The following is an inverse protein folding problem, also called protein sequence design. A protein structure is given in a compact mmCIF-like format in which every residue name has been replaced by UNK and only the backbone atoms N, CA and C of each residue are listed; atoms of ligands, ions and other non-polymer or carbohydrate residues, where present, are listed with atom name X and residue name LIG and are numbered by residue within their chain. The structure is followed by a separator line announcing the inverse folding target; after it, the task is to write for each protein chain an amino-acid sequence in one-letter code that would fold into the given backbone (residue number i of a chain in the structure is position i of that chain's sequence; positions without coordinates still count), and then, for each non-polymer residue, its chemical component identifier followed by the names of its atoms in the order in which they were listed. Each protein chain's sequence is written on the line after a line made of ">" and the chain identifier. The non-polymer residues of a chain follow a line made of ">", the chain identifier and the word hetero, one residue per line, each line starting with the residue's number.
data_IF_003109802172
#
_entry.id   IF_003109802172
#
_cell.length_a   1.000
_cell.length_b   1.000
_cell.length_c   1.000
_cell.angle_alpha   90.00
_cell.angle_beta   90.00
_cell.angle_gamma   90.00
#
_symmetry.space_group_name_H-M   'P 1'
#
loop_
_entity.id
_entity.type
_entity.pdbx_description
1 polymer ?
#
# COMPACT_ATOMS: atom_id res chain seq x y z
N UNK A 1 -37.09 -26.51 -1.10
CA UNK A 1 -36.96 -26.77 0.25
C UNK A 1 -37.49 -25.08 1.27
N UNK A 2 -38.32 -25.64 1.86
CA UNK A 2 -39.32 -24.93 2.37
C UNK A 2 -38.63 -23.35 3.06
N UNK A 3 -39.91 -22.81 3.46
CA UNK A 3 -40.22 -21.24 4.14
C UNK A 3 -40.22 -21.26 6.10
N UNK A 4 -39.10 -20.47 6.58
CA UNK A 4 -39.55 -20.26 7.74
C UNK A 4 -39.66 -18.78 7.99
N UNK A 5 -40.81 -18.13 8.18
CA UNK A 5 -41.34 -17.13 8.56
C UNK A 5 -41.21 -17.03 10.19
N UNK A 6 -40.50 -16.48 11.17
CA UNK A 6 -40.88 -16.25 12.13
C UNK A 6 -41.36 -14.97 12.75
N UNK A 7 -43.10 -15.58 12.96
CA UNK A 7 -43.83 -14.26 13.48
C UNK A 7 -44.29 -15.10 15.11
N UNK A 8 -43.50 -14.50 16.02
CA UNK A 8 -43.70 -15.06 17.13
C UNK A 8 -43.89 -13.99 18.38
N UNK A 9 -45.00 -13.48 19.17
CA UNK A 9 -45.20 -12.74 20.10
C UNK A 9 -45.98 -11.90 20.32
N UNK A 10 -47.56 -11.81 19.57
CA UNK A 10 -48.47 -10.49 19.53
C UNK A 10 -49.67 -11.26 20.01
N UNK A 11 -50.17 -12.27 19.50
CA UNK A 11 -50.80 -12.94 19.63
C UNK A 11 -51.52 -13.39 20.70
N UNK A 12 -50.23 -13.75 21.91
CA UNK A 12 -50.84 -13.74 23.11
C UNK A 12 -50.98 -12.69 24.13
N UNK A 13 -50.89 -11.49 23.31
CA UNK A 13 -50.75 -10.35 24.52
C UNK A 13 -52.47 -9.81 24.46
N UNK A 14 -52.88 -10.09 22.73
CA UNK A 14 -54.47 -9.45 22.72
C UNK A 14 -55.12 -10.13 23.18
N UNK A 15 -54.96 -11.95 23.37
CA UNK A 15 -56.13 -12.57 24.03
C UNK A 15 -56.16 -12.31 25.32
N UNK A 16 -55.07 -12.03 26.01
CA UNK A 16 -55.27 -11.83 27.45
C UNK A 16 -55.87 -10.27 28.14
N UNK A 17 -55.75 -9.45 26.98
CA UNK A 17 -56.21 -7.97 27.05
C UNK A 17 -57.72 -8.51 26.88
N UNK A 18 -58.12 -8.85 25.86
CA UNK A 18 -59.86 -9.23 26.11
C UNK A 18 -60.01 -10.49 27.10
N UNK A 19 -59.65 -10.96 27.94
CA UNK A 19 -60.46 -11.63 28.67
C UNK A 19 -60.22 -10.58 29.89
N UNK A 20 -59.15 -9.81 30.60
CA UNK A 20 -59.56 -8.82 31.23
C UNK A 20 -60.60 -7.51 30.96
N UNK A 21 -60.77 -7.05 29.76
CA UNK A 21 -62.08 -6.12 29.72
C UNK A 21 -63.52 -7.06 29.51
N UNK A 22 -63.33 -8.10 29.61
CA UNK A 22 -64.54 -8.93 29.25
C UNK A 22 -65.10 -8.98 30.97
N UNK A 23 -64.36 -9.79 32.09
CA UNK A 23 -64.45 -9.56 33.29
C UNK A 23 -64.82 -8.09 33.70
N UNK A 24 -64.32 -7.27 33.17
CA UNK A 24 -64.82 -5.39 33.94
C UNK A 24 -66.07 -5.58 33.44
N UNK A 25 -66.17 -5.80 32.22
CA UNK A 25 -67.48 -5.54 31.61
C UNK A 25 -68.80 -6.40 32.09
N UNK A 26 -68.40 -7.29 32.66
CA UNK A 26 -69.02 -8.37 33.39
C UNK A 26 -69.09 -7.68 34.98
N UNK A 27 -68.42 -7.40 35.54
CA UNK A 27 -68.56 -6.29 37.10
C UNK A 27 -69.50 -5.15 36.45
N UNK A 28 -69.55 -4.96 35.48
CA UNK A 28 -70.49 -3.29 34.83
C UNK A 28 -71.15 -4.09 35.36
N UNK A 29 -72.09 -5.34 34.51
CA UNK A 29 -73.47 -5.21 34.54
C UNK A 29 -74.31 -5.79 35.62
N UNK A 30 -73.27 -5.89 36.68
CA UNK A 30 -73.83 -6.69 38.38
C UNK A 30 -74.07 -5.52 38.72
N UNK A 31 -73.48 -4.15 38.57
CA UNK A 31 -73.82 -3.15 39.34
C UNK A 31 -74.41 -1.91 39.29
N UNK A 32 -75.72 -2.01 38.28
CA UNK A 32 -77.06 -1.35 37.83
C UNK A 32 -78.10 -1.89 38.91
N UNK A 33 -78.22 -1.49 39.58
CA UNK A 33 -79.90 -1.93 40.39
C UNK A 33 -80.04 -0.32 40.86
N UNK A 34 -80.61 0.84 40.52
CA UNK A 34 -80.41 1.73 41.45
C UNK A 34 -82.15 2.24 41.78
N UNK A 35 -83.06 1.75 42.56
CA UNK A 35 -84.17 2.14 42.65
C UNK A 35 -83.90 3.39 43.96
N UNK A 36 -85.13 4.54 43.55
CA UNK A 36 -85.52 5.59 44.08
C UNK A 36 -86.61 5.60 44.46
N UNK A 37 -87.25 5.53 45.57
CA UNK A 37 -88.16 5.94 46.76
C UNK A 37 -88.43 7.06 47.20
N UNK A 38 -89.43 8.00 47.00
CA UNK A 38 -89.42 9.26 47.35
C UNK A 38 -90.27 9.15 48.63
N UNK A 39 -90.21 10.39 49.75
CA UNK A 39 -91.46 11.09 50.07
C UNK A 39 -91.35 12.65 50.01
N UNK A 40 -92.12 13.66 49.48
CA UNK A 40 -92.26 14.44 49.52
C UNK A 40 -92.87 14.88 50.83
N UNK A 41 -91.89 15.91 51.54
CA UNK A 41 -92.76 17.33 52.65
C UNK A 41 -92.89 18.61 52.04
N UNK A 42 -94.04 18.77 51.31
CA UNK A 42 -94.73 20.03 51.35
C UNK A 42 -94.78 20.44 52.88
N UNK A 43 -95.03 21.66 53.71
CA UNK A 43 -95.12 22.10 54.68
C UNK A 43 -95.97 23.81 55.02
N UNK A 44 -97.28 24.01 54.26
CA UNK A 44 -97.84 24.95 54.53
C UNK A 44 -98.07 25.82 55.07
N UNK A 45 -98.23 27.23 54.50
CA UNK A 45 -98.82 28.14 55.29
C UNK A 45 -100.07 28.05 55.80
N UNK A 46 -100.30 28.18 57.52
CA UNK A 46 -101.49 28.00 58.07
C UNK A 46 -101.68 29.39 58.54
N UNK A 47 -102.95 30.20 58.42
CA UNK A 47 -103.01 31.56 59.04
C UNK A 47 -104.54 31.38 59.40
N UNK A 48 -105.11 31.46 60.48
CA UNK A 48 -106.62 31.80 60.53
C UNK A 48 -106.92 33.14 61.63
N UNK A 49 -107.60 33.86 61.08
CA UNK A 49 -108.09 34.83 61.74
C UNK A 49 -109.65 34.35 62.20
N UNK A 50 -110.48 35.05 62.50
CA UNK A 50 -110.74 35.46 63.80
C UNK A 50 -111.74 34.81 64.96
N UNK A 51 -112.26 35.14 65.78
CA UNK A 51 -113.68 35.15 66.48
C UNK A 51 -113.71 35.21 67.57
N UNK A 52 -114.66 36.59 68.60
CA UNK A 52 -115.21 36.16 69.37
C UNK A 52 -115.30 36.10 70.83
N UNK A 53 -115.69 37.08 71.37
CA UNK A 53 -115.70 37.17 72.97
C UNK A 53 -117.19 36.59 73.72
N UNK A 54 -116.25 36.16 75.09
CA UNK A 54 -117.45 37.14 75.39
C UNK A 54 -116.81 37.13 77.11
N UNK A 55 -117.58 38.67 77.47
CA UNK A 55 -117.60 38.75 78.58
C UNK A 55 -117.22 38.57 80.17
N UNK A 56 -116.42 39.19 80.70
CA UNK A 56 -116.94 39.93 82.80
C UNK A 56 -116.36 38.81 82.97
N UNK A 57 -114.94 38.30 84.01
CA UNK A 57 -115.28 38.00 85.37
C UNK A 57 -113.78 39.06 85.90
N UNK A 58 -113.96 40.44 86.52
CA UNK A 58 -112.81 40.82 86.93
C UNK A 58 -112.74 40.50 88.87
N UNK A 59 -111.90 39.41 88.41
CA UNK A 59 -111.16 38.83 89.51
C UNK A 59 -110.36 39.84 90.25
N UNK A 60 -110.91 40.24 91.24
CA UNK A 60 -109.37 40.78 92.13
C UNK A 60 -108.47 40.36 92.39
N UNK A 61 -107.23 40.90 91.23
CA UNK A 61 -105.99 39.85 91.40
C UNK A 61 -105.41 40.51 92.26
N UNK A 62 -105.37 39.49 93.21
CA UNK A 62 -104.23 39.40 94.70
C UNK A 62 -103.24 40.09 94.35
N UNK A 63 -102.95 41.50 94.87
CA UNK A 63 -102.06 42.09 94.50
C UNK A 63 -100.57 40.92 94.35
N UNK A 64 -100.58 40.02 95.77
CA UNK A 64 -99.37 39.18 96.03
C UNK A 64 -99.11 37.97 94.97
N UNK A 65 -100.36 37.71 94.14
CA UNK A 65 -100.34 36.47 93.18
C UNK A 65 -99.84 37.46 92.03
N UNK A 66 -99.76 38.50 91.49
CA UNK A 66 -99.16 39.02 91.09
C UNK A 66 -97.45 39.54 90.62
N UNK A 67 -97.41 39.77 92.13
CA UNK A 67 -95.51 40.23 92.46
C UNK A 67 -95.35 38.82 92.27
N UNK A 68 -95.91 37.54 92.66
CA UNK A 68 -94.96 36.42 92.42
C UNK A 68 -95.27 35.70 90.43
N UNK A 69 -95.69 36.08 90.18
CA UNK A 69 -95.77 36.24 88.67
C UNK A 69 -94.72 36.75 88.24
N UNK A 70 -94.62 38.19 88.17
CA UNK A 70 -93.56 38.73 87.87
C UNK A 70 -92.45 38.91 87.95
N UNK A 71 -92.11 38.37 89.31
CA UNK A 71 -90.59 37.49 89.94
C UNK A 71 -90.26 36.60 88.96
N UNK A 72 -91.41 36.06 88.64
CA UNK A 72 -91.14 33.69 87.87
C UNK A 72 -90.68 34.77 87.11
N UNK A 73 -91.64 35.64 86.03
CA UNK A 73 -91.45 36.09 84.36
C UNK A 73 -90.20 36.43 84.45
N UNK A 74 -89.68 37.14 85.19
CA UNK A 74 -88.27 38.16 85.22
C UNK A 74 -87.15 37.04 85.68
N UNK A 75 -87.36 36.06 86.53
CA UNK A 75 -86.66 34.77 86.11
C UNK A 75 -86.26 34.04 85.33
N UNK A 76 -87.27 33.53 84.76
CA UNK A 76 -87.57 32.91 83.56
C UNK A 76 -86.87 33.66 82.50
N UNK A 77 -86.92 35.02 82.05
CA UNK A 77 -86.54 35.88 81.30
C UNK A 77 -84.85 35.72 81.87
N UNK A 78 -84.08 35.94 82.56
CA UNK A 78 -82.99 36.13 82.92
C UNK A 78 -82.45 34.10 82.62
N UNK A 79 -82.89 33.36 82.98
CA UNK A 79 -82.85 32.09 82.61
C UNK A 79 -82.73 31.76 81.08
N UNK A 80 -83.18 32.47 80.62
CA UNK A 80 -83.89 32.06 78.99
C UNK A 80 -82.68 33.05 78.35
N UNK A 81 -82.19 34.75 78.66
CA UNK A 81 -81.31 35.34 78.19
C UNK A 81 -79.56 34.85 78.38
N UNK A 82 -79.26 33.99 79.55
CA UNK A 82 -78.65 33.28 80.25
C UNK A 82 -78.28 32.17 79.34
N UNK A 83 -79.38 31.33 79.23
CA UNK A 83 -79.26 29.77 78.57
C UNK A 83 -78.83 30.53 76.84
N UNK A 84 -79.41 31.93 76.06
CA UNK A 84 -78.93 32.18 74.91
C UNK A 84 -78.07 32.64 74.46
N UNK A 85 -77.28 33.59 75.92
CA UNK A 85 -76.05 33.89 75.81
C UNK A 85 -75.00 32.62 75.94
N UNK A 86 -75.63 31.60 76.47
CA UNK A 86 -74.72 29.94 76.19
C UNK A 86 -74.38 29.62 75.28
N UNK A 87 -76.02 30.03 74.64
CA UNK A 87 -76.15 29.06 72.81
C UNK A 87 -74.69 29.46 72.10
N UNK A 88 -75.48 31.50 71.84
CA UNK A 88 -74.28 31.85 71.58
C UNK A 88 -73.11 31.59 71.79
N UNK A 89 -72.72 31.34 72.98
CA UNK A 89 -70.98 31.35 73.34
C UNK A 89 -70.23 30.11 73.02
N UNK A 90 -71.31 29.16 72.72
CA UNK A 90 -70.91 27.71 72.46
C UNK A 90 -70.80 27.77 70.64
N UNK A 91 -72.00 28.17 69.84
CA UNK A 91 -71.93 28.47 68.51
C UNK A 91 -70.83 29.87 68.10
N UNK A 92 -70.31 30.07 68.70
CA UNK A 92 -68.69 31.03 68.85
C UNK A 92 -67.94 30.21 68.71
N UNK A 93 -67.86 29.65 69.82
CA UNK A 93 -67.06 28.57 70.35
C UNK A 93 -66.41 27.51 68.97
N UNK A 94 -68.20 26.58 68.84
CA UNK A 94 -67.95 26.31 67.65
C UNK A 94 -67.17 26.60 66.30
N UNK A 95 -67.73 27.97 65.88
CA UNK A 95 -67.53 28.65 64.93
C UNK A 95 -65.88 28.81 65.01
N UNK A 96 -65.50 29.37 65.61
CA UNK A 96 -63.74 29.59 65.53
C UNK A 96 -62.83 27.99 65.44
N UNK A 97 -63.55 27.06 66.24
CA UNK A 97 -62.87 25.92 65.90
C UNK A 97 -62.90 25.43 64.53
N UNK A 98 -63.99 25.25 64.34
CA UNK A 98 -64.29 24.82 62.71
C UNK A 98 -63.33 25.61 61.73
N UNK A 99 -63.10 27.13 62.12
CA UNK A 99 -62.17 28.18 61.45
C UNK A 99 -61.30 27.77 61.07
N UNK A 100 -60.29 28.06 62.72
CA UNK A 100 -59.16 27.10 63.11
C UNK A 100 -58.61 25.69 62.53
N UNK A 101 -59.23 24.53 62.49
CA UNK A 101 -59.27 23.61 61.86
C UNK A 101 -59.11 23.47 60.72
N UNK A 102 -60.10 24.58 59.82
CA UNK A 102 -60.04 24.70 58.23
C UNK A 102 -58.37 25.36 57.93
N UNK A 103 -58.36 26.21 58.80
CA UNK A 103 -56.88 26.91 57.90
C UNK A 103 -55.87 26.06 58.88
N UNK A 104 -55.81 25.13 59.68
CA UNK A 104 -54.89 24.04 59.81
C UNK A 104 -54.75 23.05 58.10
N UNK A 105 -56.20 22.30 57.62
CA UNK A 105 -56.17 21.72 56.96
C UNK A 105 -56.07 22.37 55.53
N UNK A 106 -56.11 23.88 55.37
CA UNK A 106 -55.36 24.46 53.62
C UNK A 106 -54.08 24.57 54.34
N UNK A 107 -53.32 24.50 55.26
CA UNK A 107 -51.87 24.59 55.69
C UNK A 107 -51.13 23.85 55.25
N UNK A 108 -51.65 22.61 55.74
CA UNK A 108 -51.37 21.13 56.01
C UNK A 108 -51.48 20.65 53.88
N UNK A 109 -52.70 21.04 53.38
CA UNK A 109 -52.57 20.63 52.25
C UNK A 109 -52.09 21.91 51.26
N UNK A 110 -51.78 22.79 51.68
CA UNK A 110 -50.77 23.86 50.71
C UNK A 110 -49.27 23.51 50.73
N UNK A 111 -48.91 22.65 52.20
CA UNK A 111 -47.44 22.53 52.44
C UNK A 111 -47.27 21.12 51.75
N UNK A 112 -48.23 20.33 52.07
CA UNK A 112 -47.87 18.52 50.67
C UNK A 112 -48.39 19.54 49.40
N UNK A 113 -49.39 20.23 48.98
CA UNK A 113 -48.97 20.53 47.12
C UNK A 113 -47.59 20.97 46.71
N UNK A 114 -46.92 21.96 48.17
CA UNK A 114 -45.35 22.62 47.62
C UNK A 114 -44.47 21.42 47.79
N UNK A 115 -44.73 20.57 48.77
CA UNK A 115 -44.14 19.48 48.79
C UNK A 115 -43.69 18.72 47.14
N UNK A 116 -44.81 18.30 46.95
CA UNK A 116 -44.78 17.10 46.00
C UNK A 116 -44.63 18.30 44.72
N UNK A 117 -44.87 19.64 44.66
CA UNK A 117 -44.23 20.16 43.34
C UNK A 117 -42.99 20.65 43.87
N UNK A 118 -42.37 20.39 44.80
CA UNK A 118 -40.74 20.82 44.76
C UNK A 118 -40.38 19.45 44.51
N UNK A 119 -40.79 18.16 45.14
CA UNK A 119 -40.74 16.99 44.69
C UNK A 119 -40.35 16.50 43.08
N UNK A 120 -41.56 16.76 42.64
CA UNK A 120 -41.42 16.83 41.13
C UNK A 120 -40.57 17.49 40.12
N UNK A 121 -40.59 19.12 40.18
CA UNK A 121 -39.10 19.73 40.07
C UNK A 121 -37.64 19.23 40.70
N UNK A 122 -37.44 18.65 41.78
CA UNK A 122 -36.11 18.03 42.02
C UNK A 122 -35.88 16.88 40.55
N UNK A 123 -37.30 15.98 40.78
CA UNK A 123 -36.79 14.68 39.84
C UNK A 123 -36.81 14.61 38.10
N UNK A 124 -37.65 16.01 37.82
CA UNK A 124 -37.35 16.33 36.66
C UNK A 124 -35.66 17.22 36.36
N UNK A 125 -35.03 18.18 37.59
CA UNK A 125 -33.67 18.47 37.37
C UNK A 125 -32.78 17.34 37.20
N UNK A 126 -33.52 15.75 37.96
CA UNK A 126 -31.94 15.21 38.35
C UNK A 126 -32.42 14.39 36.68
N UNK A 127 -33.39 14.05 36.09
CA UNK A 127 -33.87 13.46 35.30
C UNK A 127 -33.35 13.84 33.87
N UNK A 128 -33.10 15.51 33.92
CA UNK A 128 -32.32 15.93 32.97
C UNK A 128 -30.98 16.07 32.67
N UNK A 129 -30.50 16.23 34.87
CA UNK A 129 -28.72 16.30 34.32
C UNK A 129 -28.55 14.97 34.06
N UNK A 130 -29.12 13.71 34.14
CA UNK A 130 -28.81 12.30 33.89
C UNK A 130 -28.70 12.34 32.46
N UNK A 131 -29.91 12.61 31.87
CA UNK A 131 -29.94 12.76 30.47
C UNK A 131 -29.00 13.53 29.73
N UNK A 132 -28.27 14.48 30.27
CA UNK A 132 -27.46 15.12 29.69
C UNK A 132 -26.12 14.57 29.69
N UNK A 133 -25.68 13.60 31.61
CA UNK A 133 -24.28 13.33 31.43
C UNK A 133 -24.26 12.01 30.39
N UNK A 134 -25.75 11.49 30.41
CA UNK A 134 -25.30 10.42 29.26
C UNK A 134 -25.30 10.80 27.70
N UNK A 135 -25.95 11.67 26.84
CA UNK A 135 -25.70 12.17 26.25
C UNK A 135 -24.10 12.57 25.95
N UNK A 136 -23.30 13.38 26.91
CA UNK A 136 -22.18 13.68 27.06
C UNK A 136 -21.39 12.31 27.08
N UNK A 137 -21.61 11.53 27.87
CA UNK A 137 -21.05 10.84 27.38
C UNK A 137 -20.95 9.84 26.27
N UNK A 138 -21.94 9.80 25.63
CA UNK A 138 -22.09 9.13 24.26
C UNK A 138 -21.66 9.52 23.15
N UNK A 139 -21.28 10.74 23.63
CA UNK A 139 -20.96 11.65 22.26
C UNK A 139 -18.87 11.73 22.69
N UNK A 140 -18.73 11.59 24.05
CA UNK A 140 -17.51 11.77 24.12
C UNK A 140 -16.74 9.97 23.38
N UNK A 141 -17.69 9.18 23.22
CA UNK A 141 -17.63 7.40 22.87
C UNK A 141 -17.48 7.34 21.70
N UNK A 142 -18.28 8.11 20.93
CA UNK A 142 -18.33 8.49 19.54
C UNK A 142 -17.13 9.13 19.16
N UNK A 143 -16.45 10.40 19.36
CA UNK A 143 -15.56 10.94 19.15
C UNK A 143 -13.96 10.45 19.25
N UNK A 144 -14.20 9.45 20.35
CA UNK A 144 -13.08 8.49 20.62
C UNK A 144 -12.62 7.54 20.12
N UNK A 145 -13.95 6.56 19.76
CA UNK A 145 -14.16 5.84 18.59
C UNK A 145 -13.75 6.14 17.16
N UNK A 146 -14.00 7.42 16.55
CA UNK A 146 -14.03 7.97 15.13
C UNK A 146 -12.26 8.41 15.53
N UNK A 147 -11.85 9.19 16.55
CA UNK A 147 -9.98 9.33 16.26
C UNK A 147 -9.70 7.90 16.46
N UNK A 148 -10.17 6.96 16.83
CA UNK A 148 -9.64 5.33 17.00
C UNK A 148 -9.22 4.69 15.82
N UNK A 149 -10.90 5.08 14.80
CA UNK A 149 -10.51 4.50 14.02
C UNK A 149 -9.82 5.24 12.80
N UNK A 150 -9.93 6.60 12.61
CA UNK A 150 -9.00 7.52 11.62
C UNK A 150 -7.34 7.09 12.51
N UNK A 151 -6.98 6.95 13.50
CA UNK A 151 -5.61 6.87 13.69
C UNK A 151 -4.94 5.41 13.13
N UNK A 152 -6.11 4.33 13.14
CA UNK A 152 -6.36 2.93 12.68
C UNK A 152 -5.77 2.75 11.07
N UNK A 153 -6.44 3.61 10.68
CA UNK A 153 -6.85 3.77 9.02
C UNK A 153 -5.32 4.44 8.80
N UNK A 154 -5.31 5.98 9.32
CA UNK A 154 -3.72 6.55 9.07
C UNK A 154 -2.26 5.46 9.29
N UNK A 155 -2.35 4.71 10.31
CA UNK A 155 -1.33 3.60 10.51
C UNK A 155 -1.44 2.60 9.62
N UNK A 156 -2.43 2.00 8.91
CA UNK A 156 -2.83 1.11 7.72
C UNK A 156 -1.92 1.90 6.66
N UNK A 157 -2.49 2.89 6.13
CA UNK A 157 -2.42 3.72 5.15
C UNK A 157 -0.94 3.70 4.94
N UNK A 158 0.08 4.52 6.20
CA UNK A 158 1.27 4.65 6.10
C UNK A 158 2.59 3.13 6.04
N UNK A 159 1.79 2.19 6.77
CA UNK A 159 2.48 0.88 6.55
C UNK A 159 2.18 0.44 5.16
N UNK A 160 1.11 0.16 4.59
CA UNK A 160 0.64 -0.22 3.26
C UNK A 160 2.06 0.91 2.14
N UNK A 161 2.11 1.89 2.54
CA UNK A 161 2.76 2.63 1.71
C UNK A 161 4.40 2.66 1.82
N UNK A 162 4.89 2.45 3.25
CA UNK A 162 6.44 1.79 3.30
C UNK A 162 6.52 0.72 3.02
N UNK A 163 5.81 -0.44 3.03
CA UNK A 163 5.91 -1.68 2.35
C UNK A 163 5.93 -1.69 0.87
N UNK A 164 5.18 -0.90 0.39
CA UNK A 164 5.11 -0.76 -1.32
C UNK A 164 6.81 0.06 -1.61
N UNK A 165 6.90 1.17 -0.75
CA UNK A 165 8.33 1.53 -1.42
C UNK A 165 9.56 0.89 -1.13
N UNK A 166 9.04 -0.09 0.15
CA UNK A 166 10.44 -0.98 0.26
C UNK A 166 10.66 -2.28 -0.66
N UNK A 167 9.53 -2.51 -1.13
CA UNK A 167 9.05 -3.62 -2.15
C UNK A 167 9.44 -2.99 -3.69
N UNK A 168 9.16 -1.85 -4.03
CA UNK A 168 10.13 -1.28 -5.13
C UNK A 168 11.65 -0.95 -4.79
N UNK A 169 11.89 -0.56 -3.88
CA UNK A 169 13.21 -0.17 -3.73
C UNK A 169 14.05 -1.43 -3.74
N UNK A 170 13.82 -2.57 -3.06
CA UNK A 170 14.34 -4.17 -3.62
C UNK A 170 14.14 -4.57 -5.12
N UNK A 171 13.15 -4.06 -5.68
CA UNK A 171 13.23 -4.78 -7.17
C UNK A 171 13.72 -4.21 -7.93
N UNK A 172 13.76 -2.58 -7.52
CA UNK A 172 14.92 -1.80 -8.40
C UNK A 172 16.48 -2.26 -8.45
N UNK A 173 16.88 -2.27 -6.80
CA UNK A 173 17.99 -3.14 -6.55
C UNK A 173 18.53 -3.96 -7.12
N UNK A 174 17.82 -5.26 -7.21
CA UNK A 174 17.75 -6.62 -7.92
C UNK A 174 17.72 -6.59 -9.45
N UNK A 175 17.28 -5.40 -10.18
CA UNK A 175 16.80 -5.49 -11.45
C UNK A 175 18.03 -4.32 -11.91
N UNK A 176 19.00 -3.88 -10.98
CA UNK A 176 20.45 -3.02 -11.40
C UNK A 176 21.20 -4.10 -11.04
N UNK A 177 21.52 -4.99 -10.12
CA UNK A 177 22.42 -6.02 -9.84
C UNK A 177 21.89 -7.10 -10.86
N UNK A 178 21.23 -7.25 -11.62
CA UNK A 178 20.99 -8.10 -12.58
C UNK A 178 21.37 -7.61 -13.60
N UNK A 179 21.23 -6.65 -14.19
CA UNK A 179 21.35 -5.49 -15.33
C UNK A 179 23.51 -5.12 -15.06
N UNK A 180 23.57 -4.83 -14.19
CA UNK A 180 25.23 -4.86 -13.64
C UNK A 180 25.82 -6.38 -13.84
N UNK A 181 25.63 -7.35 -13.76
CA UNK A 181 25.83 -8.46 -13.75
C UNK A 181 26.13 -9.08 -14.80
N UNK A 182 24.89 -9.35 -16.02
CA UNK A 182 24.89 -9.33 -17.35
C UNK A 182 26.11 -8.76 -18.36
N UNK A 183 25.93 -7.20 -17.55
CA UNK A 183 26.95 -6.50 -18.49
C UNK A 183 28.48 -7.05 -18.16
N UNK A 184 28.59 -6.88 -16.94
CA UNK A 184 30.09 -7.89 -16.37
C UNK A 184 30.24 -9.08 -17.33
N UNK A 185 29.09 -10.25 -17.64
CA UNK A 185 29.19 -11.50 -18.18
C UNK A 185 29.93 -10.92 -19.48
N UNK A 186 29.54 -10.18 -20.28
CA UNK A 186 29.36 -9.80 -21.92
C UNK A 186 30.68 -9.10 -22.12
N UNK A 187 31.26 -8.03 -21.19
CA UNK A 187 31.97 -7.79 -20.83
C UNK A 187 33.22 -9.06 -20.94
N UNK A 188 33.30 -9.62 -20.10
CA UNK A 188 34.18 -10.84 -20.53
C UNK A 188 34.32 -11.58 -21.14
N UNK A 189 33.04 -11.89 -21.74
CA UNK A 189 33.24 -12.91 -23.05
C UNK A 189 33.94 -12.02 -24.09
N UNK A 190 33.27 -11.32 -24.33
CA UNK A 190 33.88 -10.54 -25.47
C UNK A 190 35.08 -10.30 -25.12
N UNK A 191 35.97 -9.86 -24.01
CA UNK A 191 37.45 -10.05 -24.14
C UNK A 191 37.96 -11.13 -24.22
N UNK A 192 37.66 -12.59 -23.66
CA UNK A 192 37.55 -13.49 -23.69
C UNK A 192 37.53 -14.29 -25.60
N UNK A 193 36.40 -13.67 -26.26
CA UNK A 193 36.86 -13.44 -27.69
C UNK A 193 37.77 -13.32 -28.26
N UNK A 194 37.99 -11.75 -27.99
CA UNK A 194 38.96 -10.97 -28.62
C UNK A 194 40.54 -11.43 -28.30
N UNK A 195 40.65 -12.21 -26.96
CA UNK A 195 41.73 -13.11 -26.57
C UNK A 195 41.90 -14.10 -27.39
N UNK A 196 41.20 -14.79 -27.85
CA UNK A 196 41.08 -16.27 -28.71
C UNK A 196 41.32 -15.84 -30.24
N UNK A 197 41.10 -15.06 -30.37
CA UNK A 197 41.16 -14.36 -31.85
C UNK A 197 42.35 -13.83 -32.12
N UNK A 198 43.01 -12.90 -31.37
CA UNK A 198 44.50 -12.68 -31.51
C UNK A 198 45.26 -13.64 -31.28
N UNK A 199 45.22 -14.60 -30.26
CA UNK A 199 45.90 -15.94 -30.09
C UNK A 199 45.66 -16.62 -31.53
N UNK A 200 44.46 -16.86 -31.93
CA UNK A 200 44.32 -17.40 -33.61
C UNK A 200 45.53 -16.60 -34.82
N UNK A 201 45.06 -15.04 -34.43
CA UNK A 201 45.99 -14.63 -35.37
C UNK A 201 47.26 -14.59 -35.98
N UNK A 202 47.83 -14.53 -34.07
CA UNK A 202 49.56 -14.40 -33.92
C UNK A 202 49.88 -15.40 -34.39
N UNK A 203 49.46 -17.07 -33.85
CA UNK A 203 49.48 -18.28 -34.15
C UNK A 203 49.91 -18.86 -35.90
N UNK A 204 48.26 -17.94 -36.29
CA UNK A 204 48.40 -18.07 -38.15
C UNK A 204 49.37 -17.24 -38.73
N UNK A 205 49.84 -16.35 -38.07
CA UNK A 205 51.30 -14.64 -38.54
C UNK A 205 52.43 -15.99 -38.61
N UNK A 206 52.73 -16.50 -37.20
CA UNK A 206 53.66 -17.29 -36.94
C UNK A 206 54.22 -18.39 -37.98
N UNK A 207 53.12 -19.35 -38.08
CA UNK A 207 53.30 -20.27 -38.97
C UNK A 207 53.40 -20.18 -40.58
N UNK A 208 52.82 -18.63 -40.87
CA UNK A 208 52.83 -18.15 -42.49
C UNK A 208 54.42 -17.56 -42.32
N UNK A 209 55.02 -17.04 -41.55
CA UNK A 209 56.19 -16.73 -41.08
C UNK A 209 57.63 -17.62 -41.59
N UNK A 210 57.39 -18.89 -40.28
CA UNK A 210 58.16 -19.59 -40.94
C UNK A 210 58.08 -20.63 -41.58
N UNK A 211 56.68 -20.93 -42.37
CA UNK A 211 56.57 -21.37 -43.78
C UNK A 211 57.43 -20.24 -44.93
N UNK A 212 57.26 -19.17 -44.94
CA UNK A 212 58.16 -18.30 -45.89
C UNK A 212 59.43 -18.27 -45.78
N UNK A 213 60.16 -18.31 -44.28
CA UNK A 213 61.12 -18.76 -44.06
C UNK A 213 61.92 -19.99 -44.42
N UNK A 214 60.88 -20.90 -44.28
CA UNK A 214 61.70 -22.71 -44.82
C UNK A 214 61.32 -22.46 -46.38
N UNK A 215 60.63 -21.76 -47.10
CA UNK A 215 60.14 -21.50 -48.43
C UNK A 215 61.58 -20.97 -49.01
N UNK A 216 62.19 -19.85 -48.25
CA UNK A 216 63.53 -18.95 -48.21
C UNK A 216 64.84 -19.94 -48.45
N UNK A 217 64.77 -20.97 -47.35
CA UNK A 217 65.53 -21.32 -47.19
C UNK A 217 66.22 -22.77 -48.31
N UNK A 218 65.26 -22.89 -48.78
CA UNK A 218 64.87 -24.10 -49.41
C UNK A 218 65.59 -23.52 -51.10
N UNK A 219 65.06 -22.30 -50.79
CA UNK A 219 65.18 -21.89 -52.09
C UNK A 219 66.30 -21.25 -52.47
N UNK A 220 67.30 -20.80 -51.30
CA UNK A 220 68.71 -20.14 -51.44
C UNK A 220 69.64 -21.77 -51.50
N UNK A 221 69.37 -22.69 -50.61
CA UNK A 221 70.14 -24.16 -50.68
C UNK A 221 70.07 -24.24 -52.25
N UNK A 222 68.84 -24.56 -52.99
CA UNK A 222 68.80 -24.96 -54.45
C UNK A 222 69.48 -23.99 -55.31
N UNK A 223 69.82 -22.93 -55.18
CA UNK A 223 70.15 -21.36 -55.76
C UNK A 223 71.22 -22.19 -55.71
N UNK A 224 72.36 -21.94 -54.34
CA UNK A 224 73.42 -22.25 -54.23
C UNK A 224 74.09 -23.69 -54.78
N UNK A 225 73.61 -24.71 -54.93
CA UNK A 225 73.49 -26.04 -55.61
C UNK A 225 73.81 -25.97 -56.89
N UNK A 226 72.84 -24.96 -57.55
CA UNK A 226 73.01 -24.86 -59.03
C UNK A 226 73.89 -23.87 -59.60
N UNK A 227 74.54 -22.68 -58.69
CA UNK A 227 75.49 -21.75 -58.92
C UNK A 227 76.70 -22.90 -58.55
N UNK A 228 77.08 -23.41 -58.06
CA UNK A 228 78.28 -24.65 -57.92
C UNK A 228 78.13 -24.95 -59.51
N UNK A 229 77.01 -25.67 -59.35
CA UNK A 229 76.57 -26.47 -61.00
C UNK A 229 77.41 -26.05 -61.85
N UNK A 230 77.10 -24.74 -62.07
CA UNK A 230 76.83 -23.38 -63.44
C UNK A 230 78.88 -23.49 -63.64
N UNK A 231 78.54 -22.67 -62.27
CA UNK A 231 80.84 -22.47 -62.00
C UNK A 231 81.68 -23.83 -62.43
N UNK A 232 81.20 -25.01 -61.99
CA UNK A 232 81.83 -26.02 -62.46
C UNK A 232 81.86 -26.38 -64.00
N UNK A 233 81.03 -26.76 -64.11
CA UNK A 233 80.95 -26.60 -65.63
C UNK A 233 81.50 -26.04 -66.63
N UNK A 234 81.37 -24.36 -66.51
CA UNK A 234 82.60 -23.03 -66.70
C UNK A 234 84.11 -23.52 -66.89
N UNK A 235 83.89 -23.88 -65.47
CA UNK A 235 85.35 -23.83 -64.94
C UNK A 235 86.37 -25.15 -65.68
N UNK A 236 85.31 -26.38 -66.30
CA UNK A 236 85.86 -27.72 -66.54
C UNK A 236 86.25 -27.41 -68.10
N UNK A 237 85.46 -26.58 -68.07
CA UNK A 237 85.87 -25.97 -70.29
C UNK A 237 86.87 -24.63 -70.45
N UNK A 238 87.10 -23.81 -69.27
CA UNK A 238 87.87 -23.04 -69.31
C UNK A 238 89.42 -22.80 -69.61
N UNK A 239 89.89 -22.95 -70.56
CA UNK A 239 91.47 -22.62 -70.62
C UNK A 239 92.02 -21.78 -69.87
N UNK A 240 92.79 -22.25 -69.35
CA UNK A 240 94.14 -21.06 -68.51
C UNK A 240 95.38 -21.47 -68.79
N UNK A 241 96.03 -20.29 -69.05
CA UNK A 241 97.02 -19.73 -69.14
C UNK A 241 97.67 -19.70 -68.16
N UNK A 242 99.33 -19.54 -67.53
CA UNK A 242 99.98 -18.84 -66.08
C UNK A 242 99.38 -17.76 -65.87
N UNK A 243 99.29 -16.99 -66.74
CA UNK A 243 98.82 -15.49 -66.35
C UNK A 243 97.50 -15.44 -66.49
N UNK A 244 96.50 -16.01 -66.03
CA UNK A 244 95.20 -16.13 -65.55
C UNK A 244 95.01 -16.07 -64.21
N UNK A 245 95.92 -16.59 -62.93
CA UNK A 245 96.37 -17.40 -61.72
C UNK A 245 96.31 -15.74 -61.12
N UNK A 246 94.85 -15.85 -59.95
CA UNK A 246 94.94 -14.74 -58.99
C UNK A 246 94.23 -13.31 -59.75
N UNK A 247 94.02 -13.52 -61.61
CA UNK A 247 92.84 -12.67 -61.52
C UNK A 247 91.54 -13.32 -61.72
N UNK A 248 90.73 -11.84 -61.84
CA UNK A 248 89.33 -12.53 -61.36
C UNK A 248 88.47 -11.88 -63.13
N UNK A 249 87.80 -12.64 -63.11
CA UNK A 249 85.90 -11.67 -64.25
C UNK A 249 85.18 -12.05 -63.38
N UNK A 250 84.10 -10.74 -63.81
CA UNK A 250 82.48 -11.05 -62.84
C UNK A 250 81.96 -11.62 -64.42
N UNK A 251 81.33 -12.82 -64.55
CA UNK A 251 80.60 -12.91 -65.67
C UNK A 251 79.34 -12.62 -65.48
N UNK A 252 78.53 -11.78 -66.10
CA UNK A 252 77.08 -11.64 -65.90
C UNK A 252 76.41 -12.58 -67.09
N UNK A 253 75.50 -13.59 -67.24
CA UNK A 253 74.99 -14.43 -67.36
C UNK A 253 73.51 -13.99 -67.78
N UNK A 254 72.60 -14.03 -68.81
CA UNK A 254 71.65 -13.48 -68.96
C UNK A 254 70.62 -15.82 -69.87
N UNK A 255 70.44 -16.18 -69.53
CA UNK A 255 69.65 -17.31 -69.62
C UNK A 255 68.09 -17.59 -69.80
N UNK A 256 67.98 -18.09 -70.53
CA UNK A 256 66.55 -18.90 -71.14
C UNK A 256 65.96 -19.84 -69.75
N UNK A 257 64.39 -19.99 -70.10
CA UNK A 257 64.24 -20.69 -68.90
C UNK A 257 64.63 -22.33 -69.27
N UNK A 258 64.94 -22.84 -70.39
CA UNK A 258 65.52 -23.70 -70.53
C UNK A 258 66.59 -24.35 -70.27
N UNK A 259 67.85 -22.72 -69.56
CA UNK A 259 69.29 -22.77 -69.39
C UNK A 259 69.91 -22.67 -70.62
N UNK A 260 69.30 -22.47 -71.83
CA UNK A 260 70.43 -21.97 -73.09
C UNK A 260 70.56 -20.42 -72.37
N UNK A 261 71.91 -20.43 -73.12
CA UNK A 261 72.67 -18.73 -73.19
C UNK A 261 72.29 -17.97 -73.72
N UNK A 262 71.41 -17.04 -73.67
CA UNK A 262 71.20 -15.77 -74.67
C UNK A 262 72.20 -14.73 -74.76
N UNK A 263 72.45 -14.20 -73.12
CA UNK A 263 73.65 -13.79 -73.59
C UNK A 263 74.76 -13.28 -72.32
N UNK A 264 75.91 -13.31 -72.60
CA UNK A 264 77.24 -13.01 -71.78
C UNK A 264 78.21 -12.03 -71.74
N UNK A 265 78.63 -11.30 -70.69
CA UNK A 265 79.28 -10.31 -70.63
C UNK A 265 80.51 -10.64 -69.22
N UNK A 266 80.92 -10.46 -69.65
CA UNK A 266 82.67 -10.43 -68.73
C UNK A 266 82.91 -8.91 -68.76
N UNK A 267 83.17 -8.67 -67.33
CA UNK A 267 83.76 -7.77 -66.68
C UNK A 267 84.98 -8.34 -65.83
N UNK A 268 86.15 -7.80 -65.91
CA UNK A 268 87.26 -7.59 -65.30
C UNK A 268 88.85 -7.80 -66.28
N UNK A 269 89.76 -9.01 -65.92
CA UNK A 269 90.72 -9.33 -66.61
C UNK A 269 90.42 -9.68 -67.95
N UNK A 270 91.25 -8.76 -68.74
CA UNK A 270 90.61 -9.36 -70.57
C UNK A 270 90.77 -10.41 -70.78
N UNK A 271 91.82 -11.23 -70.55
CA UNK A 271 92.33 -12.48 -71.14
C UNK A 271 91.20 -13.42 -70.74
N UNK A 272 91.35 -13.66 -69.17
CA UNK A 272 90.13 -14.65 -68.36
C UNK A 272 88.77 -14.18 -68.59
N UNK A 273 88.31 -13.16 -69.30
CA UNK A 273 87.18 -12.62 -69.29
C UNK A 273 86.58 -13.14 -70.85
N UNK A 274 87.80 -13.33 -71.76
CA UNK A 274 87.72 -13.64 -73.10
C UNK A 274 87.81 -15.03 -73.68
N UNK A 275 88.36 -16.03 -72.85
CA UNK A 275 88.48 -17.13 -72.40
C UNK A 275 86.54 -17.96 -71.58
N UNK A 276 86.60 -17.02 -70.67
CA UNK A 276 85.64 -17.24 -69.79
C UNK A 276 83.86 -17.41 -70.78
N UNK A 277 83.86 -16.22 -71.75
CA UNK A 277 83.17 -15.55 -72.35
C UNK A 277 82.72 -17.16 -73.56
N UNK A 278 84.46 -17.51 -73.59
CA UNK A 278 84.31 -18.34 -74.88
C UNK A 278 83.56 -19.83 -74.10
N UNK A 279 84.45 -20.03 -73.10
CA UNK A 279 83.62 -21.04 -72.25
C UNK A 279 82.29 -21.39 -71.97
N UNK A 280 81.82 -20.70 -71.74
CA UNK A 280 80.22 -20.42 -71.57
C UNK A 280 79.68 -20.24 -72.57
N UNK A 281 80.02 -19.92 -74.18
CA UNK A 281 79.07 -20.32 -75.25
C UNK A 281 79.62 -21.75 -75.85
N UNK A 282 80.52 -21.89 -75.56
CA UNK A 282 80.88 -23.79 -75.49
C UNK A 282 79.81 -24.67 -75.22
N UNK A 283 79.51 -24.50 -73.68
CA UNK A 283 78.76 -25.18 -72.92
C UNK A 283 77.29 -25.06 -73.88
N UNK A 284 76.79 -23.92 -74.00
CA UNK A 284 75.72 -23.60 -74.41
C UNK A 284 74.45 -23.60 -73.73
N UNK A 285 74.21 -24.81 -72.79
CA UNK A 285 73.03 -25.04 -72.09
C UNK A 285 73.06 -25.19 -70.72
N UNK A 286 72.89 -24.62 -69.41
CA UNK A 286 73.23 -24.75 -68.27
C UNK A 286 71.61 -25.91 -67.79
N UNK A 287 72.17 -26.86 -66.77
CA UNK A 287 70.79 -27.46 -66.00
C UNK A 287 70.19 -26.39 -64.97
N UNK A 288 68.97 -26.37 -65.57
CA UNK A 288 68.22 -25.50 -64.63
C UNK A 288 67.68 -26.19 -63.14
N UNK A 289 66.57 -25.55 -62.34
CA UNK A 289 66.43 -25.79 -61.44
C UNK A 289 64.68 -26.04 -61.94
N UNK A 290 64.07 -27.21 -61.22
CA UNK A 290 63.23 -27.79 -61.93
C UNK A 290 61.48 -27.12 -60.89
N UNK A 291 62.34 -26.01 -59.66
CA UNK A 291 61.33 -25.12 -58.98
C UNK A 291 61.35 -23.71 -59.57
N UNK A 292 60.16 -23.59 -60.32
CA UNK A 292 59.88 -22.14 -61.22
C UNK A 292 60.58 -20.57 -60.23
N UNK A 293 60.36 -20.99 -59.10
CA UNK A 293 60.61 -19.86 -58.54
C UNK A 293 62.49 -19.30 -58.63
N UNK A 294 63.09 -20.69 -58.12
CA UNK A 294 64.13 -20.76 -58.04
C UNK A 294 64.56 -20.71 -59.64
N UNK A 295 64.56 -21.08 -60.28
CA UNK A 295 65.22 -21.27 -61.91
C UNK A 295 64.88 -19.27 -62.67
N UNK A 296 63.51 -18.57 -61.74
CA UNK A 296 63.28 -17.09 -61.99
C UNK A 296 64.35 -16.41 -61.85
N UNK A 297 65.20 -16.73 -60.69
CA UNK A 297 66.46 -16.66 -59.73
C UNK A 297 67.64 -16.19 -60.71
N UNK A 298 67.64 -17.78 -61.78
CA UNK A 298 68.94 -18.11 -63.04
C UNK A 298 68.87 -17.05 -64.10
N UNK A 299 67.69 -16.37 -64.23
CA UNK A 299 67.38 -15.89 -65.87
C UNK A 299 68.51 -14.73 -66.06
N UNK A 300 68.84 -14.46 -64.63
CA UNK A 300 69.88 -13.30 -64.44
C UNK A 300 71.03 -12.97 -63.56
N UNK A 301 71.76 -13.49 -64.11
CA UNK A 301 72.83 -14.08 -62.64
C UNK A 301 74.50 -13.67 -63.02
N UNK A 302 75.10 -13.20 -62.04
CA UNK A 302 76.31 -12.94 -61.77
C UNK A 302 77.27 -13.59 -61.03
N UNK A 303 78.10 -14.17 -61.99
CA UNK A 303 79.16 -15.05 -60.90
C UNK A 303 80.57 -14.59 -61.32
N UNK A 304 81.70 -14.67 -61.02
CA UNK A 304 83.00 -14.49 -60.25
C UNK A 304 83.54 -15.73 -60.55
N UNK A 305 84.19 -15.60 -61.52
CA UNK A 305 85.73 -16.81 -61.98
C UNK A 305 86.47 -16.26 -61.46
N UNK A 306 87.53 -16.76 -60.68
CA UNK A 306 88.61 -16.01 -60.32
C UNK A 306 89.47 -17.70 -60.27
N UNK A 307 90.18 -18.27 -61.15
CA UNK A 307 91.18 -19.12 -61.05
C UNK A 307 92.59 -19.24 -59.94
N UNK A 308 92.33 -20.59 -58.98
CA UNK A 308 93.37 -19.74 -57.87
C UNK A 308 94.38 -21.27 -58.23
N UNK A 309 94.74 -22.12 -59.38
CA UNK A 309 95.25 -23.11 -60.00
C UNK A 309 94.64 -22.94 -61.28
N UNK A 310 96.21 -23.64 -61.73
CA UNK A 310 96.16 -24.45 -63.28
C UNK A 310 94.99 -25.21 -63.28
N UNK A 311 94.27 -25.52 -64.40
CA UNK A 311 93.56 -26.68 -64.97
C UNK A 311 94.72 -27.61 -65.26
N UNK A 312 95.05 -28.40 -64.69
CA UNK A 312 95.98 -29.89 -65.27
C UNK A 312 94.69 -30.55 -65.86
N UNK A 313 94.83 -30.13 -67.11
CA UNK A 313 94.33 -31.34 -68.40
C UNK A 313 94.96 -32.69 -67.96
N UNK A 314 93.99 -33.33 -67.97
CA UNK A 314 94.65 -34.81 -68.74
C UNK A 314 94.20 -34.74 -69.90
#
# INVERSE_FOLDING_TARGET
>A
MAKSAQTGGTGLAWLKSLVVHGVIAAVLLVSFEFTPDAPTLEISADNPQPDQQPIVEAVAVDASAVEQQVQKIQQQQRDKEQAEQRRIAELERRAQAARQAREREQREAAELERQQQAAREQAKREAEQAKQEAAKLEQQRKEAEQAAKAAAEKRKREEEAARKAEAERKAREEAERKAAEERKRREEEQRRQAEREAQLQKELAEEMAARNQARQQRMQSEKEKYMAIIQRQIMSRLRLSSNDIGKECVVQLNLATSGFVIDVQGNGDTNLCRSTVTAVNQIGTFPMPDDPEVAALFKNIQLTVAPTKLNQAN
#
